data_IF_944640849922
#
_entry.id   IF_944640849922
#
_cell.length_a   1.000
_cell.length_b   1.000
_cell.length_c   1.000
_cell.angle_alpha   90.00
_cell.angle_beta   90.00
_cell.angle_gamma   90.00
#
_symmetry.space_group_name_H-M   'P 1'
#
loop_
_entity.id
_entity.type
_entity.pdbx_description
1 polymer ?
#
# COMPACT_ATOMS: atom_id res chain seq x y z
N UNK A 1 -20.71 -38.03 38.04
CA UNK A 1 -19.94 -36.65 38.07
C UNK A 1 -19.45 -36.54 39.80
N UNK A 2 -20.06 -36.12 40.93
CA UNK A 2 -19.32 -36.53 41.66
C UNK A 2 -18.09 -37.84 41.99
N UNK A 3 -18.72 -39.04 42.13
CA UNK A 3 -17.97 -40.36 42.21
C UNK A 3 -16.57 -39.78 41.75
N UNK A 4 -16.62 -39.12 40.38
CA UNK A 4 -15.16 -39.35 39.14
C UNK A 4 -14.89 -38.17 39.35
N UNK A 5 -14.95 -37.63 40.27
CA UNK A 5 -14.07 -35.77 39.81
C UNK A 5 -14.33 -35.42 41.14
N UNK A 6 -13.79 -35.98 42.46
CA UNK A 6 -13.90 -35.59 43.65
C UNK A 6 -14.23 -33.91 43.78
N UNK A 7 -12.73 -33.21 43.78
CA UNK A 7 -12.79 -32.08 43.35
C UNK A 7 -12.98 -31.44 42.12
N UNK A 8 -14.23 -31.89 41.56
CA UNK A 8 -14.88 -30.82 40.81
C UNK A 8 -16.17 -30.33 41.12
N UNK A 9 -15.71 -29.09 41.68
CA UNK A 9 -16.85 -28.48 42.38
C UNK A 9 -18.09 -27.43 41.33
N UNK A 10 -18.88 -27.85 42.03
CA UNK A 10 -20.58 -26.85 41.10
C UNK A 10 -19.70 -25.26 40.64
N UNK A 11 -18.98 -24.64 41.24
CA UNK A 11 -18.22 -23.66 40.56
C UNK A 11 -17.54 -23.67 38.75
N UNK A 12 -16.51 -25.21 39.18
CA UNK A 12 -15.76 -25.28 37.87
C UNK A 12 -16.60 -25.63 36.55
N UNK A 13 -17.95 -26.38 37.20
CA UNK A 13 -19.11 -26.52 36.20
C UNK A 13 -19.30 -25.43 35.30
N UNK A 14 -19.95 -24.36 36.74
CA UNK A 14 -20.26 -23.11 35.87
C UNK A 14 -19.12 -22.54 35.15
N UNK A 15 -18.21 -22.64 35.33
CA UNK A 15 -16.97 -22.07 34.58
C UNK A 15 -16.17 -22.83 33.35
N UNK A 16 -16.84 -24.39 33.16
CA UNK A 16 -16.42 -24.42 32.17
C UNK A 16 -17.82 -24.63 31.00
N UNK A 17 -18.81 -23.95 31.61
CA UNK A 17 -20.10 -23.29 30.42
C UNK A 17 -19.81 -22.17 30.38
N UNK A 18 -18.84 -21.30 30.52
CA UNK A 18 -18.69 -19.72 30.12
C UNK A 18 -18.19 -19.58 28.65
N UNK A 19 -19.00 -18.99 27.99
CA UNK A 19 -18.85 -18.69 26.59
C UNK A 19 -17.07 -18.02 26.44
N UNK A 20 -15.86 -18.92 26.13
CA UNK A 20 -14.88 -18.35 25.78
C UNK A 20 -14.76 -17.37 24.44
N UNK A 21 -15.35 -16.32 24.75
CA UNK A 21 -14.62 -16.12 23.41
C UNK A 21 -13.19 -15.32 23.08
N UNK A 22 -12.57 -15.57 22.14
CA UNK A 22 -11.46 -14.98 21.87
C UNK A 22 -11.61 -13.82 21.33
N UNK A 23 -10.64 -13.22 21.74
CA UNK A 23 -10.32 -11.43 22.29
C UNK A 23 -10.66 -11.26 20.81
N UNK A 24 -10.85 -10.06 19.93
CA UNK A 24 -10.85 -9.44 18.53
C UNK A 24 -9.49 -9.58 18.01
N UNK A 25 -8.93 -9.77 17.14
CA UNK A 25 -7.44 -9.40 16.90
C UNK A 25 -7.80 -7.94 16.02
N UNK A 26 -6.69 -7.15 16.95
CA UNK A 26 -6.57 -5.85 16.21
C UNK A 26 -6.22 -5.90 15.00
N UNK A 27 -6.41 -5.91 13.60
CA UNK A 27 -6.25 -6.00 12.01
C UNK A 27 -5.11 -4.48 12.14
N UNK A 28 -3.42 -4.81 12.01
CA UNK A 28 -2.67 -3.81 11.40
C UNK A 28 -3.06 -2.65 10.52
N UNK A 29 -2.72 -1.71 10.76
CA UNK A 29 -3.20 -0.65 8.91
C UNK A 29 -2.14 -1.29 8.18
N UNK A 30 -2.42 -2.05 7.00
CA UNK A 30 -1.58 -2.62 5.98
C UNK A 30 -0.34 -1.51 5.43
N UNK A 31 0.97 -1.68 5.23
CA UNK A 31 1.53 -0.44 4.83
C UNK A 31 1.19 0.06 3.30
N UNK A 32 0.52 -0.50 3.13
CA UNK A 32 0.11 0.21 1.71
C UNK A 32 -1.14 1.11 2.11
N UNK A 33 -1.45 1.46 2.80
CA UNK A 33 -2.39 2.13 3.78
C UNK A 33 -1.22 3.39 3.83
N UNK A 34 -0.19 3.57 4.32
CA UNK A 34 0.52 4.33 4.72
C UNK A 34 1.65 4.72 4.07
N UNK A 35 2.06 3.97 2.68
CA UNK A 35 2.67 3.75 1.52
C UNK A 35 2.35 3.51 0.75
N UNK A 36 2.77 4.10 -0.97
CA UNK A 36 1.87 3.43 -1.94
C UNK A 36 0.54 4.51 -2.87
N UNK A 37 -0.03 4.03 -3.31
CA UNK A 37 -1.39 4.75 -3.81
C UNK A 37 -2.26 5.32 -3.09
N UNK A 38 -2.85 4.65 -2.10
CA UNK A 38 -3.71 4.98 -1.22
C UNK A 38 -4.42 6.15 -0.76
N UNK A 39 -3.53 7.17 -0.85
CA UNK A 39 -3.34 8.47 -0.22
C UNK A 39 -4.02 9.01 -1.20
N UNK A 40 -3.40 9.06 -2.49
CA UNK A 40 -3.61 9.46 -3.56
C UNK A 40 -5.61 9.39 -4.19
N UNK A 41 -5.36 7.75 -4.42
CA UNK A 41 -7.00 7.13 -4.35
C UNK A 41 -8.09 7.60 -3.42
N UNK A 42 -8.07 8.16 -2.34
CA UNK A 42 -8.64 8.40 -1.41
C UNK A 42 -9.16 10.36 -1.42
N UNK A 43 -7.94 10.96 -1.85
CA UNK A 43 -8.16 12.33 -2.45
C UNK A 43 -9.12 12.34 -3.40
N UNK A 44 -8.95 11.54 -4.34
CA UNK A 44 -10.02 10.86 -6.15
C UNK A 44 -11.17 11.12 -5.37
N UNK A 45 -11.49 10.25 -4.09
CA UNK A 45 -13.18 9.85 -4.11
C UNK A 45 -13.50 10.62 -3.55
N UNK A 46 -12.53 11.93 -2.34
CA UNK A 46 -13.68 12.44 -1.91
C UNK A 46 -13.55 13.87 -3.17
N UNK A 47 -12.60 14.30 -3.52
CA UNK A 47 -13.03 15.15 -4.72
C UNK A 47 -14.37 14.61 -5.63
N UNK A 48 -14.55 13.87 -5.69
CA UNK A 48 -15.29 13.30 -6.74
C UNK A 48 -16.86 13.32 -5.84
N UNK A 49 -17.02 13.03 -4.15
CA UNK A 49 -18.02 13.58 -3.82
C UNK A 49 -18.39 14.78 -3.43
N UNK A 50 -17.44 15.46 -3.77
CA UNK A 50 -17.39 17.14 -3.81
C UNK A 50 -17.73 17.88 -4.84
N UNK A 51 -17.33 17.29 -6.59
CA UNK A 51 -17.67 17.80 -7.51
C UNK A 51 -18.52 17.16 -8.44
N UNK A 52 -19.03 15.59 -7.82
CA UNK A 52 -19.70 14.82 -9.08
C UNK A 52 -18.83 14.37 -10.05
N UNK A 53 -17.60 14.73 -10.58
CA UNK A 53 -16.91 14.21 -11.75
C UNK A 53 -16.58 12.90 -11.81
N UNK A 54 -17.18 12.02 -12.38
CA UNK A 54 -16.95 10.97 -12.60
C UNK A 54 -15.56 10.25 -13.52
N UNK A 55 -14.50 11.35 -14.38
CA UNK A 55 -13.18 11.13 -14.01
C UNK A 55 -12.54 10.82 -12.94
N UNK A 56 -12.89 11.80 -11.87
CA UNK A 56 -11.92 11.49 -10.46
C UNK A 56 -12.39 9.84 -9.99
N UNK A 57 -13.67 9.45 -10.08
CA UNK A 57 -13.87 8.20 -9.61
C UNK A 57 -13.37 6.72 -10.51
N UNK A 58 -13.35 6.93 -11.72
CA UNK A 58 -12.77 6.48 -12.73
C UNK A 58 -11.00 6.26 -12.35
N UNK A 59 -10.09 7.59 -12.26
CA UNK A 59 -9.13 7.16 -11.68
C UNK A 59 -8.80 6.50 -10.54
N UNK A 60 -9.69 6.69 -8.84
CA UNK A 60 -9.64 6.08 -8.12
C UNK A 60 -9.30 4.62 -8.07
N UNK A 61 -10.72 4.31 -8.90
CA UNK A 61 -11.24 2.85 -9.47
C UNK A 61 -9.89 2.48 -9.74
N UNK A 62 -9.00 2.56 -11.01
CA UNK A 62 -7.71 2.46 -11.90
C UNK A 62 -6.76 2.33 -10.48
N UNK A 63 -6.47 3.31 -9.78
CA UNK A 63 -5.35 3.07 -8.67
C UNK A 63 -5.66 1.92 -7.32
N UNK A 64 -6.89 2.25 -7.36
CA UNK A 64 -7.29 0.74 -6.54
C UNK A 64 -7.13 -0.71 -6.86
N UNK A 65 -7.44 -1.20 -8.33
CA UNK A 65 -7.17 -2.38 -9.12
C UNK A 65 -5.55 -2.04 -9.26
N UNK A 66 -4.84 -1.45 -9.18
CA UNK A 66 -3.47 -1.32 -9.42
C UNK A 66 -2.71 -1.34 -7.81
N UNK A 67 -3.38 -1.02 -6.39
CA UNK A 67 -2.65 -0.98 -5.78
C UNK A 67 -1.19 -2.17 -4.89
N UNK A 68 -1.60 -2.85 -5.28
CA UNK A 68 -0.53 -3.82 -4.89
C UNK A 68 0.50 -4.40 -6.20
N UNK A 69 0.09 -3.41 -7.51
CA UNK A 69 1.08 -3.81 -8.36
C UNK A 69 2.09 -2.96 -8.82
N UNK A 70 3.64 -3.71 -9.08
CA UNK A 70 4.76 -2.71 -8.79
C UNK A 70 4.36 -1.43 -9.59
N UNK A 71 5.15 -0.29 -9.97
CA UNK A 71 4.43 0.97 -10.56
C UNK A 71 6.12 0.34 -11.73
N UNK A 72 5.50 0.51 -12.95
CA UNK A 72 6.30 0.77 -14.44
C UNK A 72 6.53 1.94 -14.98
N UNK A 73 7.95 2.47 -14.71
CA UNK A 73 7.88 3.80 -15.31
C UNK A 73 8.70 3.70 -16.49
N UNK A 74 8.12 4.08 -17.85
CA UNK A 74 8.79 4.45 -18.91
C UNK A 74 9.69 5.57 -19.17
N UNK A 75 10.88 5.75 -19.17
CA UNK A 75 11.69 6.41 -19.88
C UNK A 75 12.22 6.52 -21.15
N UNK A 76 11.90 7.44 -22.00
CA UNK A 76 12.36 7.57 -23.61
C UNK A 76 13.71 8.48 -23.32
N UNK A 77 14.97 7.75 -23.80
CA UNK A 77 15.85 8.49 -23.84
C UNK A 77 16.70 8.34 -25.01
N UNK A 78 17.42 9.40 -25.88
CA UNK A 78 17.78 9.43 -27.14
C UNK A 78 16.51 8.42 -28.05
N UNK A 79 15.65 8.42 -28.16
CA UNK A 79 15.04 7.00 -28.84
C UNK A 79 14.91 6.05 -28.71
N UNK A 80 15.36 5.36 -27.34
CA UNK A 80 15.23 3.90 -26.61
C UNK A 80 14.00 4.43 -25.63
N UNK A 81 13.37 3.06 -25.32
CA UNK A 81 12.79 3.16 -24.36
C UNK A 81 13.21 1.88 -23.21
N UNK A 82 13.46 2.35 -21.94
CA UNK A 82 13.74 1.63 -20.66
C UNK A 82 12.45 1.62 -19.73
N UNK A 83 12.33 1.01 -19.28
CA UNK A 83 11.06 -0.22 -18.86
C UNK A 83 11.95 -0.39 -17.10
N UNK A 84 11.82 0.23 -15.74
CA UNK A 84 11.95 0.45 -14.77
C UNK A 84 10.69 -0.10 -14.12
N UNK A 85 10.82 -0.91 -12.72
CA UNK A 85 9.92 -1.45 -11.96
C UNK A 85 10.50 -1.13 -10.77
N UNK A 86 9.36 -0.45 -9.94
CA UNK A 86 9.11 0.06 -8.05
C UNK A 86 8.18 -0.61 -7.58
N UNK A 87 8.43 -0.58 -6.31
CA UNK A 87 7.87 -1.07 -5.56
C UNK A 87 6.55 -0.97 -5.36
N UNK A 88 5.60 -1.16 -4.86
CA UNK A 88 4.03 -0.71 -4.77
C UNK A 88 4.08 0.15 -3.88
N UNK A 89 4.85 -0.52 -2.55
CA UNK A 89 5.10 0.56 -1.80
C UNK A 89 5.45 2.06 -1.34
N UNK A 90 6.02 2.16 -2.88
CA UNK A 90 6.55 3.68 -2.44
C UNK A 90 5.50 4.52 -3.39
N UNK A 91 5.95 5.81 -2.48
CA UNK A 91 4.58 6.73 -2.10
C UNK A 91 4.53 7.46 -3.80
N UNK A 92 3.08 7.47 -4.49
CA UNK A 92 2.56 8.12 -5.48
C UNK A 92 3.82 9.23 -5.72
N UNK A 93 3.42 10.27 -5.09
CA UNK A 93 4.38 11.72 -4.96
C UNK A 93 5.85 11.45 -5.42
N UNK A 94 6.53 10.31 -5.04
CA UNK A 94 7.84 10.23 -5.14
C UNK A 94 8.58 9.57 -6.37
N UNK A 95 7.66 8.93 -7.01
CA UNK A 95 7.31 8.57 -8.32
C UNK A 95 7.07 9.07 -9.16
N UNK A 96 6.04 10.53 -8.83
CA UNK A 96 5.50 11.76 -9.97
C UNK A 96 6.93 12.78 -9.90
N UNK A 97 7.79 12.83 -8.81
CA UNK A 97 9.05 13.41 -9.09
C UNK A 97 10.17 12.84 -9.61
N UNK A 98 10.16 11.34 -9.48
CA UNK A 98 11.34 10.58 -10.37
C UNK A 98 10.82 10.45 -11.48
N UNK A 99 9.67 10.72 -12.24
CA UNK A 99 9.18 10.62 -13.81
C UNK A 99 9.76 12.33 -13.84
N UNK A 100 9.49 12.88 -12.91
CA UNK A 100 9.70 14.51 -13.22
C UNK A 100 10.94 14.64 -14.07
N UNK A 101 11.97 14.23 -12.94
CA UNK A 101 13.74 13.77 -12.90
C UNK A 101 13.96 13.48 -14.68
N UNK A 102 13.20 12.33 -14.44
CA UNK A 102 13.72 11.49 -15.72
C UNK A 102 13.55 11.65 -17.02
N UNK A 103 12.09 13.05 -16.83
CA UNK A 103 12.07 13.32 -18.26
C UNK A 103 12.89 14.83 -18.89
N UNK A 104 13.80 15.22 -17.74
CA UNK A 104 15.01 16.14 -18.17
C UNK A 104 16.12 15.12 -18.32
N UNK A 105 16.25 14.32 -18.01
CA UNK A 105 17.28 13.43 -18.38
C UNK A 105 18.00 13.49 -19.76
N UNK A 106 19.61 13.91 -20.00
CA UNK A 106 20.04 13.65 -20.99
C UNK A 106 20.55 12.40 -21.81
N UNK A 107 20.99 11.35 -20.86
CA UNK A 107 21.58 9.76 -20.98
C UNK A 107 20.79 9.20 -20.32
N UNK A 108 21.45 8.00 -21.18
CA UNK A 108 21.13 6.52 -20.40
C UNK A 108 21.51 6.03 -19.21
N UNK A 109 22.73 6.75 -18.97
CA UNK A 109 23.52 6.60 -17.96
C UNK A 109 23.29 7.24 -16.68
N UNK A 110 22.69 8.40 -16.90
CA UNK A 110 22.25 9.61 -15.60
C UNK A 110 20.90 8.91 -15.45
N UNK A 111 19.77 8.47 -16.40
CA UNK A 111 18.94 8.25 -15.29
C UNK A 111 18.97 6.49 -14.97
N UNK A 112 19.73 5.41 -15.22
CA UNK A 112 20.17 4.58 -14.15
C UNK A 112 20.40 4.86 -13.16
N UNK A 113 21.48 5.57 -12.64
CA UNK A 113 22.19 6.73 -11.77
C UNK A 113 21.17 6.98 -11.12
N UNK A 114 19.93 7.32 -11.60
CA UNK A 114 18.43 8.42 -10.54
C UNK A 114 18.04 7.22 -10.32
N UNK A 115 17.56 6.28 -10.83
CA UNK A 115 16.87 5.49 -10.46
C UNK A 115 17.81 4.52 -9.74
N UNK A 116 18.74 4.25 -9.50
CA UNK A 116 19.75 3.44 -8.56
C UNK A 116 19.90 4.18 -7.48
N UNK A 117 20.10 5.60 -7.31
CA UNK A 117 19.82 6.76 -6.15
C UNK A 117 18.63 6.38 -5.36
N UNK A 118 17.54 6.21 -6.38
CA UNK A 118 15.96 6.23 -5.47
C UNK A 118 15.87 5.35 -5.16
N UNK A 119 16.05 4.06 -5.43
CA UNK A 119 16.08 2.35 -4.96
C UNK A 119 17.03 2.37 -3.59
N UNK A 120 18.25 3.10 -3.17
CA UNK A 120 18.95 2.98 -2.48
C UNK A 120 18.33 3.85 -1.14
N UNK A 121 17.11 4.98 -1.41
CA UNK A 121 16.61 5.55 -0.91
C UNK A 121 17.47 6.94 -0.60
N UNK A 122 18.44 7.71 -0.84
CA UNK A 122 19.24 8.83 -1.21
C UNK A 122 18.73 9.77 -1.16
N UNK A 123 17.26 9.50 -2.31
CA UNK A 123 16.75 10.66 -2.50
C UNK A 123 15.29 11.15 -1.40
N UNK A 124 15.29 10.19 -0.57
CA UNK A 124 14.57 10.31 0.50
C UNK A 124 15.05 11.20 2.00
N UNK A 125 16.08 11.64 1.73
CA UNK A 125 16.97 12.30 3.07
C UNK A 125 16.88 13.36 2.28
#
# INVERSE_FOLDING_TARGET
>A
MREEYPQYTYENFCDDLRYRTARKRKRGKSQLARYGRYRRMEKLREQFRQTGNSDFALQAQKLHRNMTKPYRVLARVSGETWEYSLSPLIRIEDIEKLVALLNDCPTVEDAHALVGQFRNGEYLK
#
